data_IF_028823577400
#
_entry.id   IF_028823577400
#
_cell.length_a   1.000
_cell.length_b   1.000
_cell.length_c   1.000
_cell.angle_alpha   90.00
_cell.angle_beta   90.00
_cell.angle_gamma   90.00
#
_symmetry.space_group_name_H-M   'P 1'
#
loop_
_entity.id
_entity.type
_entity.pdbx_description
1 polymer ?
#
# COMPACT_ATOMS: atom_id res chain seq x y z
N UNK A 1 -14.36 -0.88 13.08
CA UNK A 1 -15.19 -1.01 14.05
C UNK A 1 -15.60 0.21 14.77
N UNK A 2 -14.59 1.63 14.97
CA UNK A 2 -14.83 2.75 15.52
C UNK A 2 -15.84 3.71 14.85
N UNK A 3 -15.75 3.45 13.78
CA UNK A 3 -16.65 4.09 12.69
C UNK A 3 -18.23 4.17 12.81
N UNK A 4 -18.27 2.62 13.35
CA UNK A 4 -19.85 2.31 13.28
C UNK A 4 -19.94 2.42 14.87
N UNK A 5 -19.20 2.40 15.70
CA UNK A 5 -19.75 3.48 17.09
C UNK A 5 -19.77 4.82 17.28
N UNK A 6 -18.73 5.58 16.57
CA UNK A 6 -19.01 6.87 16.05
C UNK A 6 -20.05 7.61 15.75
N UNK A 7 -20.93 6.60 14.42
CA UNK A 7 -22.17 7.06 13.88
C UNK A 7 -23.28 6.68 14.88
N UNK A 8 -22.99 5.59 15.63
CA UNK A 8 -24.11 5.32 16.57
C UNK A 8 -24.01 6.46 18.17
N UNK A 9 -23.15 6.61 18.41
CA UNK A 9 -22.55 8.01 19.53
C UNK A 9 -23.47 9.38 18.94
N UNK A 10 -22.97 9.66 17.35
CA UNK A 10 -23.62 10.64 16.81
C UNK A 10 -24.81 10.84 16.45
N UNK A 11 -25.79 9.60 16.58
CA UNK A 11 -26.81 9.44 16.45
C UNK A 11 -27.61 9.14 18.15
N UNK A 12 -26.79 9.87 19.13
CA UNK A 12 -27.51 9.58 20.60
C UNK A 12 -27.36 8.15 20.80
N UNK A 13 -26.93 7.29 20.64
CA UNK A 13 -26.85 5.87 20.86
C UNK A 13 -25.84 5.77 21.51
N UNK A 14 -25.54 4.93 23.05
CA UNK A 14 -24.30 4.46 23.24
C UNK A 14 -23.80 3.15 22.95
N UNK A 15 -22.46 3.64 22.56
CA UNK A 15 -21.68 2.77 22.14
C UNK A 15 -20.40 1.97 22.83
N UNK A 16 -20.16 0.57 22.52
CA UNK A 16 -18.52 0.29 23.32
C UNK A 16 -18.12 -0.75 22.74
N UNK A 17 -16.78 0.54 21.86
CA UNK A 17 -15.78 -0.80 21.18
C UNK A 17 -15.00 -1.68 21.43
N UNK A 18 -15.45 -3.10 21.64
CA UNK A 18 -14.36 -3.95 21.95
C UNK A 18 -12.77 -3.58 21.17
N UNK A 19 -11.71 -3.56 21.87
CA UNK A 19 -10.66 -3.31 21.62
C UNK A 19 -9.40 -4.28 22.19
N UNK A 20 -8.60 -4.91 21.75
CA UNK A 20 -7.54 -5.53 22.03
C UNK A 20 -6.53 -5.19 22.66
N UNK A 21 -6.01 -5.06 23.82
CA UNK A 21 -4.90 -4.34 24.71
C UNK A 21 -3.91 -3.65 23.60
N UNK A 22 -3.23 -4.46 22.84
CA UNK A 22 -2.28 -3.49 21.85
C UNK A 22 -3.19 -2.81 21.27
N UNK A 23 -4.10 -2.62 20.58
CA UNK A 23 -4.70 -1.83 20.26
C UNK A 23 -5.15 -0.45 20.93
N UNK A 24 -5.29 -0.53 21.99
CA UNK A 24 -5.78 0.61 22.86
C UNK A 24 -5.32 2.19 22.24
N UNK A 25 -3.78 2.04 21.72
CA UNK A 25 -3.32 3.28 21.65
C UNK A 25 -3.84 3.65 20.09
N UNK A 26 -4.17 2.58 19.28
CA UNK A 26 -4.80 3.00 18.48
C UNK A 26 -6.24 3.56 17.72
N UNK A 27 -6.96 3.18 19.31
CA UNK A 27 -8.46 3.28 19.20
C UNK A 27 -8.39 4.92 19.94
N UNK A 28 -7.66 5.54 20.97
CA UNK A 28 -7.00 6.49 20.73
C UNK A 28 -7.12 7.64 19.93
N UNK A 29 -6.17 7.31 18.91
CA UNK A 29 -5.53 7.88 18.20
C UNK A 29 -6.38 8.04 16.99
N UNK A 30 -7.09 7.48 16.40
CA UNK A 30 -8.32 7.10 15.53
C UNK A 30 -9.58 7.82 16.00
N UNK A 31 -9.72 7.86 17.44
CA UNK A 31 -10.77 8.52 17.42
C UNK A 31 -10.86 10.26 17.30
N UNK A 32 -9.88 11.01 17.68
CA UNK A 32 -9.37 11.87 17.58
C UNK A 32 -9.77 12.36 15.70
N UNK A 33 -9.31 11.06 14.98
CA UNK A 33 -9.61 11.42 13.64
C UNK A 33 -11.03 11.46 13.52
N UNK A 34 -12.11 10.97 13.99
CA UNK A 34 -13.24 10.51 14.05
C UNK A 34 -14.14 12.05 14.47
N UNK A 35 -13.27 12.94 15.02
CA UNK A 35 -14.00 14.28 16.04
C UNK A 35 -14.21 13.60 17.05
N UNK A 36 -14.59 11.99 18.04
CA UNK A 36 -14.67 11.85 18.74
C UNK A 36 -13.37 11.68 19.65
N UNK A 37 -12.88 12.48 20.32
CA UNK A 37 -11.42 11.86 21.28
C UNK A 37 -11.66 11.01 22.79
N UNK A 38 -13.09 10.99 23.05
CA UNK A 38 -13.68 10.49 24.16
C UNK A 38 -14.63 9.22 23.25
N UNK A 39 -14.28 8.30 22.62
CA UNK A 39 -15.39 7.56 21.55
C UNK A 39 -15.08 6.25 23.27
N UNK A 40 -16.77 5.67 23.62
CA UNK A 40 -16.00 4.76 24.39
C UNK A 40 -15.67 3.52 23.77
N UNK A 41 -14.26 2.85 24.82
CA UNK A 41 -13.55 1.43 24.40
C UNK A 41 -13.61 0.40 25.70
N UNK A 42 -13.92 -0.79 25.61
CA UNK A 42 -13.54 -1.59 26.22
C UNK A 42 -12.75 -2.99 26.09
N UNK A 43 -11.94 -2.58 26.83
CA UNK A 43 -10.24 -3.21 26.62
C UNK A 43 -10.66 -5.15 27.06
N UNK A 44 -10.03 -5.91 25.93
CA UNK A 44 -9.93 -6.98 25.51
C UNK A 44 -8.93 -7.42 26.38
N UNK A 45 -8.38 -8.20 27.14
CA UNK A 45 -7.61 -8.61 27.29
C UNK A 45 -6.16 -9.42 26.52
N UNK A 46 -5.29 -8.81 26.65
CA UNK A 46 -4.66 -10.02 25.85
C UNK A 46 -5.02 -9.98 24.14
N UNK A 47 -4.24 -10.46 23.77
CA UNK A 47 -5.09 -10.89 21.87
C UNK A 47 -5.70 -12.22 22.15
N UNK A 48 -6.81 -12.52 21.55
CA UNK A 48 -7.46 -13.15 21.67
C UNK A 48 -7.41 -15.00 20.57
N UNK A 49 -6.32 -14.72 19.96
CA UNK A 49 -5.59 -15.38 18.82
C UNK A 49 -4.38 -16.23 20.14
N UNK A 50 -4.05 -15.82 20.87
CA UNK A 50 -3.08 -16.86 22.13
C UNK A 50 -3.16 -17.13 23.16
N UNK A 51 -5.08 -17.28 23.44
CA UNK A 51 -5.62 -17.29 24.98
C UNK A 51 -6.52 -18.55 24.82
N UNK A 52 -6.66 -19.79 25.57
CA UNK A 52 -7.61 -20.52 25.60
C UNK A 52 -8.71 -20.07 25.95
N UNK A 53 -9.99 -20.54 25.44
CA UNK A 53 -11.29 -20.60 24.96
C UNK A 53 -11.65 -20.28 26.61
N UNK A 54 -11.02 -20.89 27.61
CA UNK A 54 -11.14 -20.58 29.31
C UNK A 54 -10.77 -19.06 29.48
N UNK A 55 -9.46 -19.03 29.38
CA UNK A 55 -8.70 -17.96 29.77
C UNK A 55 -9.59 -16.81 29.03
N UNK A 56 -10.23 -16.56 28.13
CA UNK A 56 -10.50 -15.88 27.02
C UNK A 56 -12.27 -15.30 27.79
N UNK A 57 -12.87 -16.84 28.36
CA UNK A 57 -14.13 -16.52 28.78
C UNK A 57 -13.92 -15.57 30.32
N UNK A 58 -12.56 -16.46 30.72
CA UNK A 58 -12.18 -15.26 31.98
C UNK A 58 -12.25 -14.06 32.21
N UNK A 59 -11.71 -13.62 31.20
CA UNK A 59 -11.06 -12.14 30.79
C UNK A 59 -12.41 -11.35 30.29
N UNK A 60 -12.82 -11.91 29.66
CA UNK A 60 -14.39 -10.99 29.26
C UNK A 60 -14.71 -10.97 30.43
N UNK A 61 -15.17 -11.71 31.51
CA UNK A 61 -16.07 -11.72 32.60
C UNK A 61 -15.32 -10.73 33.49
N UNK A 62 -14.58 -10.53 33.51
CA UNK A 62 -13.59 -10.58 35.02
C UNK A 62 -13.01 -9.36 34.85
N UNK A 63 -13.19 -8.66 33.29
CA UNK A 63 -12.45 -7.48 32.79
C UNK A 63 -13.29 -6.62 31.59
N UNK A 64 -13.71 -6.84 30.98
CA UNK A 64 -14.41 -6.48 29.82
C UNK A 64 -15.43 -6.28 29.62
N UNK A 65 -16.36 -7.19 30.88
CA UNK A 65 -17.74 -6.63 30.61
C UNK A 65 -18.24 -5.38 31.70
N UNK A 66 -17.29 -5.53 32.49
CA UNK A 66 -17.22 -4.25 33.37
C UNK A 66 -17.25 -2.73 32.36
N UNK A 67 -16.08 -2.87 31.89
CA UNK A 67 -15.94 -1.95 30.77
C UNK A 67 -16.93 -1.62 30.18
N UNK A 68 -17.66 -2.56 29.20
CA UNK A 68 -18.87 -2.25 28.18
C UNK A 68 -20.12 -1.85 29.21
N UNK A 69 -20.40 -2.25 29.93
CA UNK A 69 -21.13 -1.85 31.27
C UNK A 69 -21.05 -0.16 31.01
N UNK A 70 -20.14 0.08 32.12
CA UNK A 70 -19.80 1.60 32.12
C UNK A 70 -19.64 2.59 31.02
N UNK A 71 -19.00 1.96 29.71
CA UNK A 71 -19.38 2.61 28.32
C UNK A 71 -21.17 3.29 27.74
N UNK A 72 -21.73 1.99 28.32
CA UNK A 72 -23.33 1.89 27.95
C UNK A 72 -24.24 2.50 28.94
N UNK A 73 -23.51 2.92 30.37
CA UNK A 73 -24.31 3.12 30.88
C UNK A 73 -23.65 4.53 31.95
N UNK A 74 -23.13 5.22 31.40
CA UNK A 74 -22.27 6.70 31.83
C UNK A 74 -21.60 7.11 30.37
N UNK A 75 -22.06 8.57 30.80
CA UNK A 75 -21.89 9.80 29.62
C UNK A 75 -20.39 9.71 29.53
N UNK A 76 -19.58 9.48 28.84
CA UNK A 76 -17.97 9.96 28.77
C UNK A 76 -17.64 11.27 28.79
N UNK A 77 -16.94 11.86 29.87
CA UNK A 77 -16.44 13.12 30.07
C UNK A 77 -15.81 13.58 28.76
N UNK A 78 -16.48 15.05 28.15
CA UNK A 78 -15.82 15.87 27.35
C UNK A 78 -14.92 16.32 27.05
N UNK A 79 -13.37 16.01 26.30
CA UNK A 79 -12.74 15.78 25.71
C UNK A 79 -12.30 17.55 25.59
N UNK A 80 -11.27 18.04 25.89
CA UNK A 80 -10.29 19.47 25.48
C UNK A 80 -9.83 19.05 23.87
N UNK A 81 -9.99 19.68 23.26
CA UNK A 81 -9.66 20.04 22.09
C UNK A 81 -7.96 21.01 22.12
N UNK A 82 -6.88 20.01 22.10
CA UNK A 82 -5.95 20.65 21.92
C UNK A 82 -5.51 21.64 20.56
N UNK A 83 -4.95 22.72 21.25
CA UNK A 83 -4.85 23.82 19.68
C UNK A 83 -3.68 23.54 18.55
N UNK A 84 -4.16 22.91 17.81
CA UNK A 84 -3.25 23.17 16.91
C UNK A 84 -2.59 23.93 16.11
N UNK A 85 -1.18 24.56 15.49
CA UNK A 85 -0.88 25.66 14.75
C UNK A 85 -1.68 25.70 13.31
N UNK A 86 -1.47 26.69 12.99
CA UNK A 86 -2.37 26.97 11.59
C UNK A 86 -1.28 26.21 10.09
N UNK A 87 -1.87 26.17 9.53
CA UNK A 87 -0.83 25.71 8.17
C UNK A 87 0.17 26.12 7.76
N UNK A 88 0.00 27.09 8.06
CA UNK A 88 1.44 28.24 7.59
C UNK A 88 1.84 28.73 8.74
N UNK A 89 2.04 28.49 9.96
CA UNK A 89 2.45 28.87 11.34
C UNK A 89 4.15 28.49 11.31
N UNK A 90 5.01 29.22 11.53
CA UNK A 90 6.73 28.78 11.97
C UNK A 90 6.12 28.09 13.35
N UNK A 91 6.54 26.23 13.28
CA UNK A 91 6.61 26.01 14.06
C UNK A 91 7.90 25.67 15.18
N UNK A 92 8.76 26.07 14.31
CA UNK A 92 10.42 26.28 14.95
C UNK A 92 11.37 26.60 14.09
N UNK A 93 12.07 27.65 14.79
CA UNK A 93 13.23 28.88 13.89
C UNK A 93 14.55 27.67 14.81
N UNK A 94 15.89 27.84 13.73
CA UNK A 94 17.13 27.66 13.96
C UNK A 94 18.25 27.09 12.96
N UNK A 95 19.33 26.49 13.48
CA UNK A 95 19.90 26.21 12.94
C UNK A 95 19.92 24.20 12.08
N UNK A 96 19.95 24.20 11.07
CA UNK A 96 19.66 22.93 10.64
C UNK A 96 19.80 21.83 11.38
N UNK A 97 20.13 21.59 12.75
CA UNK A 97 20.52 20.60 13.98
C UNK A 97 19.19 21.19 14.69
N UNK A 98 19.52 22.06 15.41
CA UNK A 98 18.11 22.66 16.04
C UNK A 98 16.70 22.17 15.66
N UNK A 99 16.50 22.54 14.21
CA UNK A 99 15.32 22.02 13.82
C UNK A 99 15.32 20.73 13.61
N UNK A 100 16.42 19.83 13.47
CA UNK A 100 15.82 18.72 13.04
C UNK A 100 16.01 17.74 14.29
N UNK A 101 15.97 18.48 15.52
CA UNK A 101 16.02 18.06 17.04
C UNK A 101 14.49 18.55 17.35
N UNK A 102 14.35 19.44 16.68
CA UNK A 102 12.74 19.90 17.24
C UNK A 102 11.68 18.31 16.46
N UNK A 103 12.32 17.95 15.14
CA UNK A 103 11.07 17.57 14.39
C UNK A 103 11.44 16.00 14.75
N UNK A 104 12.39 15.97 15.12
CA UNK A 104 12.12 14.13 16.07
C UNK A 104 12.00 14.16 17.16
N UNK A 105 11.77 15.48 18.21
CA UNK A 105 10.65 15.44 19.40
C UNK A 105 9.56 15.48 18.91
N UNK A 106 8.80 16.42 18.19
CA UNK A 106 7.72 16.35 17.54
C UNK A 106 7.45 14.85 17.10
N UNK A 107 7.94 14.12 16.20
CA UNK A 107 7.32 13.01 15.71
C UNK A 107 6.88 13.31 14.02
N UNK A 108 7.93 14.53 13.61
CA UNK A 108 7.56 15.18 12.09
C UNK A 108 8.58 14.34 11.46
N UNK A 109 10.06 13.64 11.83
CA UNK A 109 10.76 13.15 10.74
C UNK A 109 10.80 11.49 11.46
N UNK A 110 10.52 10.81 9.63
CA UNK A 110 11.04 9.29 9.67
C UNK A 110 12.12 8.86 10.49
N UNK A 111 12.96 9.39 11.73
CA UNK A 111 13.84 8.97 12.18
C UNK A 111 15.61 9.48 11.19
N UNK A 112 15.47 10.24 10.02
CA UNK A 112 16.41 10.33 9.27
C UNK A 112 16.40 11.83 9.13
N UNK A 113 17.48 12.72 9.07
CA UNK A 113 17.57 14.34 8.89
C UNK A 113 16.39 14.64 7.44
N UNK A 114 15.51 15.98 8.40
CA UNK A 114 14.75 16.47 6.95
C UNK A 114 15.51 17.88 6.28
N UNK A 115 14.93 18.19 5.13
CA UNK A 115 15.17 19.92 4.38
C UNK A 115 14.61 20.63 5.54
N UNK A 116 14.81 21.11 6.08
CA UNK A 116 13.94 22.28 7.11
C UNK A 116 13.16 23.27 6.05
N UNK A 117 11.70 22.97 5.51
CA UNK A 117 10.66 23.51 5.04
C UNK A 117 10.19 24.74 4.55
N UNK A 118 11.34 25.48 4.43
CA UNK A 118 11.58 27.35 4.70
C UNK A 118 10.46 27.32 3.64
N UNK A 119 9.62 28.88 3.93
CA UNK A 119 8.82 29.35 2.58
C UNK A 119 9.40 29.46 1.60
N UNK A 120 10.54 29.34 1.58
CA UNK A 120 11.26 30.00 -0.12
C UNK A 120 11.10 28.47 -1.03
N UNK A 121 11.79 27.54 0.22
CA UNK A 121 11.74 26.03 -0.49
C UNK A 121 10.49 25.53 -1.11
N UNK A 122 9.90 25.74 -0.81
CA UNK A 122 7.87 25.67 -0.40
C UNK A 122 7.28 25.91 -1.73
N UNK A 123 7.94 27.36 -1.63
CA UNK A 123 7.49 28.41 -2.93
C UNK A 123 7.87 28.25 -4.33
N UNK A 124 9.22 27.17 -4.48
CA UNK A 124 9.95 26.49 -5.27
C UNK A 124 9.50 25.33 -6.15
N UNK A 125 8.77 24.75 -5.14
CA UNK A 125 7.39 23.41 -5.45
C UNK A 125 6.91 23.80 -5.92
N UNK A 126 5.73 25.05 -5.60
CA UNK A 126 4.88 25.82 -5.96
C UNK A 126 4.60 26.16 -7.28
N UNK A 127 5.74 26.59 -7.82
CA UNK A 127 6.52 26.97 -9.03
C UNK A 127 6.61 26.23 -10.03
N UNK A 128 6.57 24.82 -9.81
CA UNK A 128 7.01 23.48 -10.48
C UNK A 128 5.27 23.20 -11.42
N UNK A 129 4.27 23.61 -10.53
CA UNK A 129 2.64 23.19 -10.71
C UNK A 129 1.57 24.58 -10.76
N UNK A 130 0.43 24.65 -11.71
CA UNK A 130 -0.11 25.48 -11.59
C UNK A 130 -1.74 25.38 -10.78
N UNK A 131 -1.78 24.43 -10.06
CA UNK A 131 -2.56 24.30 -9.37
C UNK A 131 -2.49 24.73 -7.92
N UNK A 132 -3.50 25.46 -7.36
CA UNK A 132 -3.99 26.28 -6.21
C UNK A 132 -3.42 25.84 -4.98
N UNK A 133 -2.30 26.36 -4.22
CA UNK A 133 -1.71 25.87 -2.90
C UNK A 133 -2.91 25.05 -2.15
N UNK A 134 -3.43 26.19 -1.48
CA UNK A 134 -4.74 25.66 -1.01
C UNK A 134 -5.92 24.54 -1.51
N UNK A 135 -5.49 24.14 -2.86
CA UNK A 135 -6.53 22.87 -3.23
C UNK A 135 -6.59 22.17 -2.25
N UNK A 136 -7.07 21.02 -2.29
CA UNK A 136 -7.48 20.18 -1.75
C UNK A 136 -7.69 18.47 -2.57
N UNK A 137 -6.36 17.99 -2.47
CA UNK A 137 -6.10 16.76 -3.19
C UNK A 137 -7.59 15.02 -2.91
N UNK A 138 -7.80 15.48 -1.58
CA UNK A 138 -8.64 14.21 -0.94
C UNK A 138 -8.34 14.92 0.53
N UNK A 139 -9.05 13.62 1.69
CA UNK A 139 -8.93 13.57 2.85
C UNK A 139 -8.48 12.47 2.96
N UNK A 140 -7.14 12.50 3.83
CA UNK A 140 -6.85 11.24 4.54
C UNK A 140 -6.73 10.67 5.69
N UNK A 141 -7.23 9.61 5.53
CA UNK A 141 -7.57 8.69 6.85
C UNK A 141 -6.16 7.87 7.32
N UNK A 142 -6.29 7.79 8.62
CA UNK A 142 -6.85 7.90 10.07
C UNK A 142 -7.27 9.25 10.26
N UNK A 143 -6.06 10.14 10.40
CA UNK A 143 -6.18 11.05 10.77
C UNK A 143 -6.93 12.32 10.21
N UNK A 144 -8.02 12.06 9.29
CA UNK A 144 -8.90 13.17 8.42
C UNK A 144 -8.35 14.46 7.81
N UNK A 145 -7.16 14.60 7.47
CA UNK A 145 -6.53 15.59 7.71
C UNK A 145 -6.53 15.59 5.88
N UNK A 146 -7.42 17.32 5.43
CA UNK A 146 -7.06 17.57 4.41
C UNK A 146 -5.82 17.77 3.39
N UNK A 147 -5.50 16.86 2.41
CA UNK A 147 -4.08 16.83 1.80
C UNK A 147 -4.04 17.72 0.79
N UNK A 148 -3.38 19.07 0.81
CA UNK A 148 -3.57 20.27 0.11
C UNK A 148 -2.09 20.39 -0.77
N UNK A 149 -1.91 20.68 -2.13
CA UNK A 149 -0.65 21.33 -2.85
C UNK A 149 -0.04 21.72 -1.81
N UNK A 150 -0.23 22.58 -1.27
CA UNK A 150 0.89 23.32 0.08
C UNK A 150 1.50 22.15 0.83
N UNK A 151 0.72 20.98 1.57
CA UNK A 151 1.38 19.67 2.19
C UNK A 151 1.82 18.97 1.32
N UNK A 152 1.92 18.86 0.00
CA UNK A 152 2.53 17.89 -0.53
C UNK A 152 4.08 18.78 -0.83
N UNK A 153 4.02 20.17 -1.11
CA UNK A 153 5.46 20.98 -1.68
C UNK A 153 6.31 20.50 0.12
N UNK A 154 5.17 21.08 1.09
CA UNK A 154 6.09 20.76 2.17
C UNK A 154 6.88 19.85 2.95
N UNK A 155 5.91 18.30 2.39
CA UNK A 155 6.92 17.66 2.83
C UNK A 155 7.54 16.82 1.44
N UNK A 156 7.65 17.51 0.45
CA UNK A 156 8.19 17.35 -0.67
C UNK A 156 9.90 17.48 -0.41
N UNK A 157 9.72 19.14 0.27
CA UNK A 157 10.91 19.74 1.02
C UNK A 157 11.76 18.54 1.59
N UNK A 158 11.35 17.95 2.95
CA UNK A 158 11.39 17.29 3.90
C UNK A 158 11.74 16.12 3.45
N UNK A 159 11.77 15.73 2.42
CA UNK A 159 12.03 14.40 1.92
C UNK A 159 12.90 14.18 1.17
N UNK A 160 13.66 16.01 1.01
CA UNK A 160 14.97 15.69 -0.28
C UNK A 160 14.69 15.88 -1.48
N UNK A 161 13.50 16.04 -1.81
CA UNK A 161 13.15 16.16 -3.43
C UNK A 161 13.58 17.31 -3.84
N UNK A 162 13.63 17.43 -5.46
CA UNK A 162 13.73 18.60 -6.11
C UNK A 162 12.28 19.27 -6.65
N UNK A 163 12.29 20.31 -6.73
CA UNK A 163 11.40 20.98 -7.12
C UNK A 163 10.53 20.09 -8.18
N UNK A 164 11.09 20.17 -9.66
CA UNK A 164 10.85 19.51 -10.84
C UNK A 164 10.57 18.22 -10.22
N UNK A 165 10.15 17.54 -9.43
CA UNK A 165 9.39 16.51 -9.01
C UNK A 165 7.75 16.65 -8.59
N UNK A 166 7.52 18.05 -8.28
CA UNK A 166 5.85 18.58 -7.88
C UNK A 166 5.09 17.84 -8.32
N UNK A 167 5.33 17.45 -10.16
CA UNK A 167 3.43 16.75 -10.29
C UNK A 167 3.46 15.47 -10.73
N UNK A 168 5.03 14.53 -9.89
CA UNK A 168 4.95 13.15 -9.53
C UNK A 168 4.31 13.08 -8.14
N UNK A 169 4.69 13.92 -7.54
CA UNK A 169 4.27 14.00 -5.63
C UNK A 169 3.33 14.50 -5.92
N UNK A 170 2.03 15.39 -6.53
CA UNK A 170 0.45 15.68 -6.69
C UNK A 170 0.03 14.15 -7.14
N UNK A 171 0.35 13.79 -8.04
CA UNK A 171 -0.19 12.61 -8.73
C UNK A 171 -0.47 11.34 -7.96
N UNK A 172 0.46 10.85 -6.82
CA UNK A 172 0.53 10.05 -5.97
C UNK A 172 0.36 10.90 -4.68
N UNK A 173 -0.54 11.62 -4.59
CA UNK A 173 -1.31 12.27 -3.36
C UNK A 173 -2.76 11.67 -3.86
N UNK A 174 -2.48 12.30 -4.98
CA UNK A 174 -3.99 11.91 -6.01
C UNK A 174 -4.61 10.39 -5.47
N UNK A 175 -3.30 9.66 -5.96
CA UNK A 175 -3.87 8.15 -5.81
C UNK A 175 -3.70 7.55 -4.17
N UNK A 176 -3.15 8.13 -3.24
CA UNK A 176 -3.18 8.11 -2.00
C UNK A 176 -4.64 8.34 -1.71
N UNK A 177 -4.75 9.39 -1.97
CA UNK A 177 -6.23 9.75 -1.20
C UNK A 177 -7.85 8.99 -2.51
N UNK A 178 -7.26 8.54 -3.43
CA UNK A 178 -8.14 7.40 -3.63
C UNK A 178 -8.70 6.28 -2.90
N UNK A 179 -10.31 6.29 -2.77
CA UNK A 179 -11.19 5.22 -1.62
C UNK A 179 -10.45 3.24 -2.46
N UNK A 180 -10.35 3.81 -3.47
CA UNK A 180 -9.94 1.99 -3.42
C UNK A 180 -8.45 1.50 -3.44
N UNK A 181 -7.80 2.70 -3.48
CA UNK A 181 -6.61 2.30 -2.46
C UNK A 181 -6.61 1.95 -0.87
N UNK A 182 -7.36 2.57 -0.72
CA UNK A 182 -7.41 2.25 1.00
C UNK A 182 -6.34 3.13 1.66
N UNK A 183 -6.12 3.87 2.19
CA UNK A 183 -5.21 4.54 2.53
C UNK A 183 -5.05 4.35 4.09
N UNK A 184 -6.51 4.26 4.78
CA UNK A 184 -6.50 4.03 5.84
C UNK A 184 -6.58 2.69 6.44
N UNK A 185 -5.77 1.32 5.39
CA UNK A 185 -5.42 0.57 5.83
C UNK A 185 -3.28 0.60 6.00
N UNK A 186 -3.17 1.59 5.89
CA UNK A 186 -1.76 1.74 5.24
C UNK A 186 -0.74 1.23 6.71
N UNK A 187 -1.43 1.02 8.49
CA UNK A 187 -0.92 1.30 9.44
C UNK A 187 -1.25 -0.43 9.66
N UNK A 188 -1.81 -1.36 9.25
CA UNK A 188 -2.24 -2.55 9.39
C UNK A 188 -0.99 -3.76 9.60
N UNK A 189 -1.16 -4.50 11.12
CA UNK A 189 -0.18 -5.47 11.18
C UNK A 189 0.87 -5.90 10.30
N UNK A 190 0.41 -6.70 9.08
CA UNK A 190 1.57 -7.32 8.59
C UNK A 190 2.38 -6.62 7.73
N UNK A 191 2.59 -4.84 8.15
CA UNK A 191 3.59 -4.03 7.70
C UNK A 191 3.79 -3.91 6.59
N UNK A 192 3.17 -4.20 5.68
CA UNK A 192 2.72 -3.91 4.12
C UNK A 192 3.21 -2.34 3.82
N UNK A 193 4.07 -2.02 2.86
CA UNK A 193 4.63 -0.86 2.36
C UNK A 193 4.08 -0.84 0.80
N UNK A 194 3.93 0.12 0.32
CA UNK A 194 3.82 0.92 -1.20
C UNK A 194 4.84 0.78 -2.00
N UNK A 195 4.52 -0.33 -3.15
CA UNK A 195 5.54 -0.06 -4.24
C UNK A 195 4.78 1.19 -5.17
N UNK A 196 5.84 1.99 -5.83
CA UNK A 196 5.46 3.19 -6.98
C UNK A 196 6.00 2.60 -7.73
N UNK A 197 5.38 2.59 -8.84
CA UNK A 197 5.54 2.23 -9.96
C UNK A 197 5.57 3.54 -10.67
N UNK A 198 6.20 3.59 -11.65
CA UNK A 198 6.33 4.81 -12.84
C UNK A 198 6.81 4.50 -14.22
N UNK A 199 5.76 5.30 -14.80
CA UNK A 199 5.73 5.12 -16.25
C UNK A 199 6.19 6.27 -17.19
N UNK A 200 6.28 6.49 -18.36
CA UNK A 200 6.48 7.62 -18.99
C UNK A 200 7.52 8.25 -19.24
N UNK A 201 7.30 9.24 -20.57
CA UNK A 201 8.61 9.69 -20.45
C UNK A 201 9.67 10.52 -19.75
N UNK A 202 8.95 10.74 -18.31
CA UNK A 202 8.96 11.68 -17.20
C UNK A 202 10.16 11.16 -16.27
N UNK A 203 10.53 9.54 -16.75
CA UNK A 203 11.47 8.59 -16.11
C UNK A 203 12.46 9.43 -16.60
N UNK A 204 12.97 9.47 -17.90
CA UNK A 204 14.19 10.05 -18.56
C UNK A 204 14.39 11.97 -17.67
N UNK A 205 13.42 12.20 -18.14
CA UNK A 205 13.46 14.00 -17.54
C UNK A 205 13.76 14.07 -16.55
N UNK A 206 13.47 13.68 -15.56
CA UNK A 206 13.69 13.97 -14.30
C UNK A 206 14.85 12.62 -13.99
N UNK A 207 15.68 11.81 -14.50
CA UNK A 207 16.55 11.05 -14.18
C UNK A 207 16.44 9.73 -13.24
N UNK A 208 15.25 9.14 -13.30
CA UNK A 208 14.93 7.82 -12.48
C UNK A 208 15.95 6.72 -13.12
N UNK A 209 16.57 5.87 -12.19
CA UNK A 209 16.82 4.65 -12.93
C UNK A 209 15.61 3.63 -12.80
N UNK A 210 15.89 2.92 -13.78
CA UNK A 210 14.99 1.69 -14.26
C UNK A 210 15.73 0.38 -14.96
N UNK A 211 17.29 0.41 -14.34
CA UNK A 211 18.39 -0.52 -14.95
C UNK A 211 18.41 -1.57 -13.11
N UNK A 212 19.97 -1.79 -12.89
CA UNK A 212 20.94 -2.39 -12.50
C UNK A 212 20.31 -1.37 -11.10
N UNK A 213 20.35 -2.38 -9.75
CA UNK A 213 19.92 -1.91 -8.51
C UNK A 213 18.54 -1.05 -8.67
N UNK A 214 17.28 -1.49 -9.62
CA UNK A 214 16.30 -0.19 -9.39
C UNK A 214 15.26 -0.44 -8.01
N UNK A 215 15.68 -1.58 -7.09
CA UNK A 215 14.98 -1.33 -5.52
C UNK A 215 16.24 -0.65 -4.62
N UNK A 216 17.21 -0.17 -5.37
CA UNK A 216 18.42 0.28 -4.45
C UNK A 216 18.49 1.48 -4.01
N UNK A 217 18.96 1.89 -3.12
CA UNK A 217 18.88 3.77 -2.88
C UNK A 217 20.01 3.98 -3.47
N UNK A 218 20.63 5.48 -3.69
CA UNK A 218 21.23 6.07 -3.82
C UNK A 218 21.00 7.29 -5.62
N UNK A 219 19.70 6.64 -6.22
CA UNK A 219 19.36 7.68 -7.01
C UNK A 219 17.97 8.67 -6.73
N UNK A 220 18.85 9.71 -6.49
CA UNK A 220 18.01 10.81 -5.71
C UNK A 220 16.52 10.85 -6.37
N UNK A 221 15.66 10.82 -7.76
CA UNK A 221 14.08 10.90 -7.63
C UNK A 221 13.80 9.32 -7.08
N UNK A 222 14.28 8.79 -7.67
CA UNK A 222 13.78 7.23 -7.20
C UNK A 222 13.75 7.21 -5.56
N UNK A 223 15.06 7.47 -4.58
CA UNK A 223 15.25 7.50 -3.27
C UNK A 223 13.72 8.78 -2.92
N UNK A 224 14.26 9.88 -2.80
CA UNK A 224 13.51 10.84 -2.30
C UNK A 224 12.01 10.75 -2.70
N UNK A 225 11.47 10.61 -3.40
CA UNK A 225 9.99 10.22 -3.78
C UNK A 225 9.28 8.77 -3.08
N UNK A 226 10.21 7.99 -2.81
CA UNK A 226 9.71 6.35 -1.96
C UNK A 226 10.04 7.46 -0.33
N UNK A 227 10.85 8.25 -0.18
CA UNK A 227 11.10 9.11 0.93
C UNK A 227 9.85 9.46 1.31
N UNK A 228 9.51 10.75 0.47
CA UNK A 228 8.40 11.50 0.35
C UNK A 228 6.85 10.97 0.85
N UNK A 229 6.72 9.71 0.39
CA UNK A 229 5.98 8.97 0.32
C UNK A 229 5.08 8.82 1.81
N UNK A 230 6.20 7.86 2.33
CA UNK A 230 6.47 7.76 3.95
C UNK A 230 6.00 8.60 4.75
N UNK A 231 6.85 10.03 4.62
CA UNK A 231 6.72 10.94 5.50
C UNK A 231 5.45 11.88 5.08
N UNK A 232 4.68 11.79 4.09
CA UNK A 232 3.71 11.88 3.60
C UNK A 232 2.40 11.20 4.48
N UNK A 233 2.80 9.74 4.74
CA UNK A 233 1.73 8.86 5.46
C UNK A 233 1.60 9.10 6.55
N UNK A 234 2.80 9.52 7.40
CA UNK A 234 3.66 9.74 8.74
C UNK A 234 2.78 11.25 9.26
N UNK A 235 3.19 12.54 8.46
CA UNK A 235 2.93 13.83 9.00
C UNK A 235 1.29 13.61 8.28
N UNK A 236 0.86 13.72 7.38
CA UNK A 236 -0.72 13.83 6.94
C UNK A 236 -1.62 12.93 7.35
N UNK A 237 -1.23 12.06 7.10
CA UNK A 237 -2.23 10.71 7.00
C UNK A 237 -2.21 10.18 8.48
N UNK A 238 -1.44 10.51 9.52
CA UNK A 238 -1.06 10.43 10.73
C UNK A 238 -0.56 8.77 11.25
N UNK A 239 0.29 7.98 10.13
CA UNK A 239 0.25 6.93 10.63
C UNK A 239 1.95 6.91 11.56
N UNK A 240 1.76 7.13 12.50
CA UNK A 240 2.82 7.22 13.51
C UNK A 240 3.08 5.90 14.10
N UNK A 241 4.07 5.26 14.43
CA UNK A 241 4.49 3.77 14.61
C UNK A 241 3.65 3.97 16.47
N UNK A 242 3.05 2.91 17.01
CA UNK A 242 2.74 3.04 17.99
C UNK A 242 2.12 3.64 18.54
N UNK A 243 1.19 4.59 17.33
CA UNK A 243 0.01 5.34 17.65
C UNK A 243 -0.82 4.60 16.20
N UNK A 244 -1.32 5.00 15.21
CA UNK A 244 -1.98 4.30 14.31
C UNK A 244 -1.76 3.32 13.00
N UNK A 245 -0.18 3.52 13.15
CA UNK A 245 0.80 2.54 12.60
C UNK A 245 1.09 1.09 13.58
N UNK A 246 0.49 0.16 13.26
CA UNK A 246 0.12 -1.08 13.95
C UNK A 246 1.15 -2.68 13.82
N UNK A 247 2.24 -1.74 12.34
CA UNK A 247 3.24 -2.82 12.15
C UNK A 247 4.07 -3.59 13.11
N UNK A 248 3.79 -5.10 12.52
CA UNK A 248 4.07 -5.89 13.80
C UNK A 248 5.54 -6.47 12.89
N UNK A 249 5.98 -6.48 11.40
CA UNK A 249 7.13 -6.54 11.15
C UNK A 249 6.92 -5.02 10.20
N UNK A 250 7.69 -4.27 9.97
CA UNK A 250 7.99 -3.30 8.95
C UNK A 250 9.14 -3.32 7.74
N UNK A 251 8.48 -2.86 6.68
CA UNK A 251 9.39 -2.78 5.73
C UNK A 251 10.00 -1.01 5.89
N UNK A 252 11.37 -0.85 5.20
CA UNK A 252 11.52 0.56 5.10
C UNK A 252 10.74 1.23 4.08
N UNK A 253 10.44 2.50 3.76
CA UNK A 253 10.15 2.79 2.11
C UNK A 253 10.32 2.53 1.41
N UNK A 254 10.12 2.19 0.41
CA UNK A 254 10.12 1.86 -0.87
C UNK A 254 10.77 2.89 -2.36
N UNK A 255 11.97 2.73 -2.96
CA UNK A 255 12.20 3.81 -3.81
C UNK A 255 10.94 3.41 -4.56
N UNK A 256 10.84 4.85 -5.80
CA UNK A 256 10.07 4.20 -6.72
C UNK A 256 11.05 3.54 -8.08
N UNK A 257 10.09 2.13 -8.09
CA UNK A 257 10.24 1.38 -9.21
C UNK A 257 10.23 2.13 -11.01
N UNK A 258 10.96 2.81 -11.74
CA UNK A 258 10.46 3.05 -12.96
C UNK A 258 10.59 2.05 -13.41
N UNK A 259 9.71 1.81 -14.71
CA UNK A 259 9.55 0.76 -15.87
C UNK A 259 10.55 0.79 -16.82
N UNK A 260 10.89 0.07 -17.58
CA UNK A 260 11.98 0.07 -18.90
C UNK A 260 11.03 0.38 -20.54
N UNK A 261 10.70 1.05 -20.24
CA UNK A 261 9.67 1.25 -21.69
C UNK A 261 10.36 1.40 -22.92
N UNK A 262 11.49 1.26 -22.99
CA UNK A 262 12.50 1.31 -24.43
C UNK A 262 11.95 -0.41 -24.23
N UNK A 263 12.26 -1.11 -23.41
CA UNK A 263 12.38 -2.67 -23.86
C UNK A 263 10.58 -3.22 -23.69
N UNK A 264 9.93 -2.29 -23.26
CA UNK A 264 8.17 -2.77 -23.25
C UNK A 264 7.97 -2.77 -24.47
N UNK A 265 7.95 -1.50 -25.01
CA UNK A 265 7.92 -0.98 -26.71
C UNK A 265 8.86 -1.60 -27.51
N UNK A 266 9.89 -2.12 -27.77
CA UNK A 266 10.77 -2.87 -27.94
C UNK A 266 9.95 -4.18 -28.53
N UNK A 267 9.28 -4.77 -27.91
CA UNK A 267 9.04 -6.31 -27.40
C UNK A 267 7.74 -5.94 -27.89
N UNK A 268 6.78 -4.79 -28.20
CA UNK A 268 5.20 -4.98 -28.33
C UNK A 268 4.32 -5.32 -27.22
N UNK A 269 5.15 -5.32 -25.84
CA UNK A 269 4.04 -5.60 -24.71
C UNK A 269 3.85 -4.18 -24.17
N UNK A 270 2.68 -4.05 -23.06
CA UNK A 270 1.76 -2.77 -22.81
C UNK A 270 2.96 -2.40 -21.43
N UNK A 271 2.63 -1.22 -20.98
CA UNK A 271 3.31 -1.00 -19.74
C UNK A 271 2.71 -1.16 -18.54
N UNK A 272 2.90 -1.14 -17.24
CA UNK A 272 1.85 -1.02 -16.07
C UNK A 272 0.52 -0.24 -16.52
N UNK A 273 1.22 1.21 -16.52
CA UNK A 273 -0.11 2.15 -16.77
C UNK A 273 -1.01 2.20 -17.89
N UNK A 274 -0.38 1.47 -19.06
CA UNK A 274 -1.52 0.91 -20.31
C UNK A 274 -2.27 -0.19 -19.61
N UNK A 275 -2.14 -1.41 -18.95
CA UNK A 275 -2.65 -1.77 -18.21
C UNK A 275 -3.53 -1.58 -17.10
N UNK A 276 -3.40 -0.41 -16.37
CA UNK A 276 -4.38 0.11 -16.09
C UNK A 276 -4.99 0.99 -16.50
N UNK A 277 -5.13 1.35 -17.82
CA UNK A 277 -6.31 2.38 -18.56
C UNK A 277 -5.46 3.40 -18.57
N UNK A 278 -4.21 3.99 -18.69
CA UNK A 278 -3.71 5.14 -19.26
C UNK A 278 -2.85 4.91 -20.58
N UNK A 279 -3.44 6.08 -21.02
CA UNK A 279 -2.82 6.33 -22.50
C UNK A 279 -1.63 5.67 -22.76
N UNK A 280 -0.75 4.92 -24.12
CA UNK A 280 0.93 4.65 -24.28
C UNK A 280 1.61 6.09 -24.47
N UNK A 281 2.15 6.22 -23.94
CA UNK A 281 3.20 7.33 -23.84
C UNK A 281 3.17 8.58 -22.47
N UNK A 282 1.55 8.27 -22.16
CA UNK A 282 1.33 8.84 -20.76
C UNK A 282 2.60 8.61 -19.85
N UNK A 283 2.54 10.00 -18.98
CA UNK A 283 3.42 9.65 -17.63
C UNK A 283 2.27 9.31 -16.37
N UNK A 284 2.76 8.54 -15.77
CA UNK A 284 2.07 7.82 -14.71
C UNK A 284 2.56 7.19 -13.68
N UNK A 285 1.92 7.61 -12.62
CA UNK A 285 2.28 6.29 -11.09
C UNK A 285 1.36 5.26 -10.94
N UNK A 286 1.57 4.18 -10.85
CA UNK A 286 0.51 3.28 -10.34
C UNK A 286 1.22 2.83 -8.44
N UNK A 287 0.17 2.75 -7.97
CA UNK A 287 0.48 2.52 -6.45
C UNK A 287 -0.49 1.08 -5.66
N UNK A 288 0.66 0.20 -5.53
CA UNK A 288 0.00 -0.79 -4.56
C UNK A 288 0.77 -1.24 -3.46
N UNK A 289 -0.18 -1.91 -2.60
CA UNK A 289 0.62 -2.18 -1.25
C UNK A 289 1.03 -3.84 -1.20
N UNK A 290 2.16 -3.84 -0.96
CA UNK A 290 2.57 -5.44 -0.74
C UNK A 290 3.60 -5.80 0.74
N UNK A 291 3.18 -6.83 1.39
CA UNK A 291 3.56 -7.00 2.30
C UNK A 291 5.18 -7.80 2.56
N UNK A 292 5.57 -8.21 1.31
CA UNK A 292 6.87 -8.67 1.12
C UNK A 292 6.87 -8.88 -0.44
N UNK A 293 8.32 -9.63 -0.61
CA UNK A 293 8.36 -10.02 -1.89
C UNK A 293 9.61 -10.93 -1.79
N UNK A 294 9.90 -11.73 -2.79
CA UNK A 294 11.08 -12.65 -3.01
C UNK A 294 12.09 -12.59 -4.03
N UNK A 295 13.23 -12.33 -4.38
CA UNK A 295 14.14 -12.55 -5.38
C UNK A 295 14.44 -13.84 -6.47
N UNK A 296 14.22 -13.52 -7.66
CA UNK A 296 14.60 -15.13 -7.65
C UNK A 296 15.89 -14.69 -8.70
N UNK A 297 16.58 -15.31 -8.20
CA UNK A 297 18.41 -14.70 -8.48
C UNK A 297 18.86 -15.31 -10.21
N UNK A 298 18.36 -16.59 -10.59
CA UNK A 298 18.56 -17.04 -12.04
C UNK A 298 17.42 -17.65 -12.37
N UNK A 299 16.42 -17.35 -13.59
CA UNK A 299 15.68 -17.67 -14.35
C UNK A 299 16.63 -18.03 -15.30
N UNK A 300 16.67 -19.78 -15.98
CA UNK A 300 17.58 -19.99 -17.21
C UNK A 300 16.59 -21.05 -17.81
N UNK A 301 16.46 -20.83 -18.81
CA UNK A 301 15.94 -21.26 -20.27
C UNK A 301 16.25 -20.46 -21.66
N UNK A 302 16.17 -21.31 -22.57
CA UNK A 302 16.21 -20.54 -24.03
C UNK A 302 14.92 -20.47 -24.84
N UNK A 303 13.48 -20.79 -24.06
CA UNK A 303 12.44 -20.93 -24.01
C UNK A 303 11.76 -20.22 -22.87
N UNK A 304 10.71 -19.75 -23.62
CA UNK A 304 9.28 -19.43 -22.53
C UNK A 304 9.12 -20.81 -21.58
N UNK A 305 8.85 -21.75 -22.20
CA UNK A 305 9.02 -23.14 -21.09
C UNK A 305 9.78 -23.78 -20.64
N UNK A 306 10.91 -23.03 -20.50
CA UNK A 306 11.92 -23.78 -20.20
C UNK A 306 11.87 -23.09 -18.81
N UNK A 307 11.54 -21.32 -19.03
CA UNK A 307 11.61 -20.80 -17.85
C UNK A 307 10.71 -20.67 -16.69
N UNK A 308 9.31 -21.25 -17.47
CA UNK A 308 8.15 -21.18 -16.58
C UNK A 308 8.01 -21.83 -14.93
N UNK A 309 8.70 -23.18 -15.10
CA UNK A 309 8.73 -23.65 -13.91
C UNK A 309 9.40 -22.66 -12.83
N UNK A 310 10.07 -22.29 -13.19
CA UNK A 310 10.82 -21.13 -12.20
C UNK A 310 10.21 -19.78 -11.98
N UNK A 311 9.39 -19.75 -12.66
CA UNK A 311 8.17 -18.43 -12.63
C UNK A 311 7.07 -19.02 -11.85
N UNK A 312 6.52 -20.09 -12.62
CA UNK A 312 5.26 -21.34 -11.19
C UNK A 312 5.82 -21.17 -9.95
N UNK A 313 6.85 -21.60 -10.17
CA UNK A 313 7.34 -22.31 -8.54
C UNK A 313 6.88 -21.55 -7.46
N UNK A 314 7.91 -20.04 -7.97
CA UNK A 314 8.49 -18.47 -7.47
C UNK A 314 6.58 -18.11 -6.83
N UNK A 315 6.12 -17.85 -7.98
CA UNK A 315 4.26 -16.95 -7.82
C UNK A 315 3.94 -17.77 -6.83
N UNK A 316 3.87 -19.38 -6.65
CA UNK A 316 3.23 -20.12 -5.77
C UNK A 316 3.35 -20.12 -4.63
N UNK A 317 5.20 -20.48 -4.26
CA UNK A 317 6.27 -20.16 -3.21
C UNK A 317 5.31 -18.56 -2.19
N UNK A 318 4.89 -17.65 -2.88
CA UNK A 318 5.12 -16.12 -2.24
C UNK A 318 4.19 -15.88 -1.86
N UNK A 319 3.16 -16.67 -1.89
CA UNK A 319 1.45 -16.75 -1.56
C UNK A 319 0.90 -17.58 -0.49
N UNK A 320 0.82 -17.12 0.80
CA UNK A 320 0.42 -17.98 1.33
C UNK A 320 -0.98 -17.26 2.28
N UNK A 321 -1.23 -16.61 3.67
CA UNK A 321 -2.33 -15.85 4.19
C UNK A 321 -2.65 -14.74 3.09
N UNK A 322 -2.53 -14.42 2.26
CA UNK A 322 -2.16 -13.68 0.85
C UNK A 322 -3.53 -13.91 -0.25
N UNK A 323 -3.39 -15.31 0.08
CA UNK A 323 -5.04 -15.79 -0.49
C UNK A 323 -6.40 -15.09 0.20
N UNK A 324 -6.01 -15.01 1.10
CA UNK A 324 -8.35 -14.49 2.04
C UNK A 324 -8.36 -13.58 0.77
N UNK A 325 -7.56 -12.32 0.08
CA UNK A 325 -7.80 -11.72 -1.02
C UNK A 325 -8.06 -11.96 -2.05
N UNK A 326 -8.34 -13.87 -2.35
CA UNK A 326 -8.57 -14.00 -3.52
C UNK A 326 -9.77 -14.43 -3.36
N UNK A 327 -9.76 -15.54 -2.29
CA UNK A 327 -11.00 -16.26 -1.60
C UNK A 327 -11.31 -16.36 0.27
N UNK A 328 -11.92 -14.87 0.07
CA UNK A 328 -11.51 -14.61 1.81
C UNK A 328 -12.71 -12.80 1.75
N UNK A 329 -11.66 -12.37 2.17
CA UNK A 329 -12.08 -11.28 2.68
C UNK A 329 -11.51 -9.90 1.49
N UNK A 330 -12.43 -9.17 0.68
CA UNK A 330 -12.02 -8.56 -0.34
C UNK A 330 -11.66 -9.54 -1.60
N UNK A 331 -12.49 -10.82 -1.74
CA UNK A 331 -12.61 -11.50 -2.75
C UNK A 331 -12.23 -11.04 -4.10
N UNK A 332 -11.12 -12.08 -4.95
CA UNK A 332 -11.21 -11.41 -6.41
C UNK A 332 -10.07 -9.86 -6.17
N UNK A 333 -9.87 -9.43 -4.99
CA UNK A 333 -8.64 -8.25 -5.44
C UNK A 333 -6.98 -8.75 -4.96
N UNK A 334 -6.82 -9.57 -4.67
CA UNK A 334 -5.34 -9.66 -5.11
C UNK A 334 -4.74 -9.43 -6.44
N UNK A 335 -3.44 -8.96 -6.49
CA UNK A 335 -2.89 -8.63 -7.68
C UNK A 335 -1.59 -8.69 -7.57
N UNK A 336 -1.21 -9.78 -7.45
CA UNK A 336 0.44 -10.46 -7.51
C UNK A 336 1.18 -9.37 -8.82
N UNK A 337 2.23 -9.05 -8.23
CA UNK A 337 3.43 -7.83 -9.24
C UNK A 337 4.42 -8.74 -9.45
N UNK A 338 5.12 -9.09 -10.49
CA UNK A 338 6.30 -9.74 -10.91
C UNK A 338 7.11 -8.66 -11.65
N UNK A 339 8.17 -8.39 -11.05
CA UNK A 339 9.42 -7.51 -11.71
C UNK A 339 10.09 -8.59 -12.82
N UNK A 340 9.94 -8.09 -13.92
CA UNK A 340 10.59 -8.78 -15.21
C UNK A 340 11.83 -8.40 -15.55
N UNK A 341 13.00 -9.17 -15.66
CA UNK A 341 13.97 -8.51 -16.02
C UNK A 341 14.11 -8.58 -17.44
N UNK A 342 14.88 -7.33 -18.11
CA UNK A 342 15.11 -7.22 -19.69
C UNK A 342 14.82 -8.56 -20.67
N UNK A 343 16.22 -8.72 -20.37
CA UNK A 343 16.67 -9.81 -21.11
C UNK A 343 15.56 -11.35 -21.02
N UNK A 344 14.85 -11.46 -19.82
CA UNK A 344 13.73 -12.54 -19.88
C UNK A 344 12.59 -12.35 -20.60
N UNK A 345 11.38 -10.88 -20.38
CA UNK A 345 10.76 -10.40 -21.24
C UNK A 345 11.08 -10.49 -22.98
N UNK A 346 12.23 -10.15 -22.93
CA UNK A 346 12.63 -9.86 -24.36
C UNK A 346 12.83 -11.47 -24.82
N UNK A 347 13.34 -12.48 -24.10
CA UNK A 347 13.56 -13.97 -24.67
C UNK A 347 12.23 -14.48 -24.75
N UNK A 348 11.10 -14.24 -23.82
CA UNK A 348 9.55 -14.32 -23.71
C UNK A 348 9.26 -14.06 -25.13
N UNK A 349 9.33 -12.62 -25.60
CA UNK A 349 8.77 -12.03 -26.23
C UNK A 349 9.42 -12.16 -27.84
N UNK A 350 10.50 -12.61 -27.83
CA UNK A 350 11.30 -13.42 -29.02
C UNK A 350 10.46 -15.05 -29.74
N UNK A 351 10.19 -15.08 -28.96
CA UNK A 351 9.13 -17.28 -29.00
C UNK A 351 8.24 -16.46 -29.33
N UNK A 352 7.12 -14.81 -29.37
CA UNK A 352 5.79 -14.59 -29.91
C UNK A 352 5.18 -14.27 -28.74
N UNK A 353 4.91 -14.68 -27.65
CA UNK A 353 4.51 -14.23 -26.42
C UNK A 353 4.09 -12.66 -25.97
N UNK A 354 2.93 -12.85 -26.20
CA UNK A 354 2.56 -11.26 -25.66
C UNK A 354 3.00 -11.02 -23.94
N UNK A 355 2.23 -10.05 -23.57
CA UNK A 355 2.41 -9.68 -21.72
C UNK A 355 1.02 -10.81 -21.50
N UNK A 356 0.24 -10.71 -22.18
CA UNK A 356 -1.15 -11.66 -21.74
C UNK A 356 -1.21 -13.35 -21.87
N UNK A 357 0.09 -13.91 -22.71
CA UNK A 357 0.19 -14.97 -23.25
C UNK A 357 0.77 -15.42 -21.50
N UNK A 358 1.88 -14.70 -21.01
CA UNK A 358 2.31 -14.89 -20.36
C UNK A 358 1.48 -14.71 -18.95
N UNK A 359 0.61 -13.92 -18.79
CA UNK A 359 -0.35 -13.59 -17.50
C UNK A 359 -1.27 -14.89 -17.58
N UNK A 360 -1.82 -15.20 -18.87
CA UNK A 360 -2.60 -17.05 -18.86
C UNK A 360 -1.82 -17.93 -18.39
N UNK A 361 -0.30 -17.76 -19.16
CA UNK A 361 0.50 -19.18 -18.64
C UNK A 361 0.49 -19.20 -16.86
N UNK A 362 0.82 -17.89 -16.77
CA UNK A 362 0.70 -17.51 -15.08
C UNK A 362 -0.85 -18.16 -14.52
N UNK A 363 -1.15 -17.74 -14.60
CA UNK A 363 -2.92 -18.50 -14.44
C UNK A 363 -3.46 -19.65 -14.68
N UNK A 364 -2.85 -20.94 -15.16
CA UNK A 364 -2.71 -21.75 -16.17
C UNK A 364 -1.96 -22.69 -14.70
N UNK A 365 -1.13 -22.19 -15.16
CA UNK A 365 0.04 -23.08 -14.91
C UNK A 365 0.52 -22.98 -12.91
N UNK A 366 0.51 -21.60 -12.53
CA UNK A 366 0.87 -21.09 -11.22
C UNK A 366 0.01 -21.51 -10.15
N UNK A 367 -0.49 -22.39 -9.93
CA UNK A 367 -1.96 -23.18 -8.97
C UNK A 367 -0.99 -24.01 -8.19
N UNK A 368 -2.11 -24.19 -7.13
CA UNK A 368 -1.94 -24.94 -5.56
C UNK A 368 -3.09 -26.16 -5.89
N UNK A 369 -3.41 -27.21 -4.63
CA UNK A 369 -4.13 -28.15 -4.26
C UNK A 369 -4.76 -27.71 -3.97
N UNK A 370 -6.22 -27.84 -4.22
CA UNK A 370 -7.68 -27.23 -3.72
C UNK A 370 -7.49 -27.54 -2.04
N UNK A 371 -7.06 -28.80 -1.47
CA UNK A 371 -7.09 -28.80 -0.22
C UNK A 371 -5.82 -28.26 0.95
N UNK A 372 -4.96 -27.68 -0.19
CA UNK A 372 -3.96 -26.80 0.58
C UNK A 372 -4.69 -25.10 0.48
N UNK A 373 -5.05 -24.73 -0.66
CA UNK A 373 -5.86 -23.29 -0.58
C UNK A 373 -6.76 -23.31 1.22
N UNK A 374 -7.79 -24.23 0.88
CA UNK A 374 -8.58 -24.64 1.86
C UNK A 374 -8.00 -24.53 2.96
N UNK A 375 -6.91 -25.48 3.32
CA UNK A 375 -6.25 -25.59 5.04
C UNK A 375 -6.04 -23.92 5.11
N UNK A 376 -5.41 -22.84 4.45
CA UNK A 376 -4.68 -22.01 4.76
C UNK A 376 -6.35 -20.87 5.05
N UNK A 377 -7.06 -21.10 4.30
CA UNK A 377 -8.19 -20.20 4.51
C UNK A 377 -9.01 -21.05 5.73
N UNK A 378 -8.88 -21.98 6.13
CA UNK A 378 -9.68 -22.64 7.24
C UNK A 378 -8.77 -22.27 8.84
N UNK A 379 -7.32 -22.64 8.57
CA UNK A 379 -6.39 -22.72 9.61
C UNK A 379 -5.59 -21.42 9.98
N UNK A 380 -5.53 -20.70 8.94
CA UNK A 380 -4.52 -19.67 9.12
C UNK A 380 -5.11 -18.16 9.19
N UNK A 381 -6.35 -18.04 7.60
CA UNK A 381 -6.88 -16.57 7.53
C UNK A 381 -8.54 -17.34 8.66
N UNK A 382 -8.58 -18.33 9.44
CA UNK A 382 -10.09 -18.42 9.93
C UNK A 382 -11.39 -17.88 9.30
N UNK A 383 -11.32 -18.60 7.93
CA UNK A 383 -12.64 -17.64 7.03
C UNK A 383 -13.76 -18.78 7.97
N UNK A 384 -14.88 -18.14 7.91
CA UNK A 384 -16.32 -18.99 8.56
C UNK A 384 -16.46 -19.60 7.71
N UNK A 385 -16.11 -19.63 6.14
CA UNK A 385 -16.81 -20.69 5.27
C UNK A 385 -15.45 -20.39 4.11
N UNK A 386 -14.43 -21.39 4.91
CA UNK A 386 -12.65 -21.67 4.24
C UNK A 386 -13.65 -22.89 3.07
N UNK A 387 -14.36 -23.67 3.00
CA UNK A 387 -14.36 -24.76 2.05
C UNK A 387 -14.99 -23.65 0.43
N UNK A 388 -14.21 -24.95 -0.52
CA UNK A 388 -14.53 -23.86 -1.71
C UNK A 388 -16.04 -24.15 -2.49
N UNK A 389 -16.37 -25.25 -2.56
CA UNK A 389 -17.30 -26.13 -3.14
C UNK A 389 -18.71 -24.67 -2.04
N UNK A 390 -18.64 -25.01 -0.94
CA UNK A 390 -19.60 -24.03 -0.03
C UNK A 390 -19.22 -22.26 -0.98
N UNK A 391 -18.13 -21.84 -1.16
CA UNK A 391 -18.22 -20.88 -2.03
C UNK A 391 -18.55 -20.83 -3.37
N UNK A 392 -18.59 -21.72 -3.75
CA UNK A 392 -18.77 -21.95 -5.77
C UNK A 392 -20.12 -22.32 -5.39
N UNK A 393 -21.12 -23.11 -5.11
CA UNK A 393 -22.49 -23.29 -4.59
C UNK A 393 -23.23 -21.66 -3.98
N UNK A 394 -22.54 -21.01 -3.14
CA UNK A 394 -23.18 -19.77 -3.12
C UNK A 394 -22.83 -18.57 -4.08
N UNK A 395 -22.33 -18.61 -5.22
CA UNK A 395 -22.13 -17.94 -6.41
C UNK A 395 -21.12 -16.61 -6.63
N UNK A 396 -19.84 -16.47 -5.08
CA UNK A 396 -19.71 -15.96 -4.21
C UNK A 396 -17.76 -16.01 -5.60
N UNK A 397 -17.51 -17.01 -5.97
CA UNK A 397 -16.25 -17.25 -6.58
C UNK A 397 -16.27 -18.29 -7.97
N UNK A 398 -15.79 -17.80 -8.77
CA UNK A 398 -15.65 -18.46 -10.03
C UNK A 398 -15.31 -20.00 -10.16
N UNK A 399 -16.02 -20.33 -11.22
CA UNK A 399 -16.15 -22.20 -11.30
C UNK A 399 -14.78 -22.53 -11.41
N UNK A 400 -13.53 -21.34 -11.49
CA UNK A 400 -12.22 -22.54 -11.63
C UNK A 400 -11.84 -22.43 -10.58
N UNK A 401 -12.41 -22.75 -9.10
CA UNK A 401 -12.32 -23.19 -8.19
C UNK A 401 -12.78 -24.32 -7.14
N UNK A 402 -13.70 -24.07 -8.33
CA UNK A 402 -14.72 -25.74 -7.61
C UNK A 402 -15.02 -26.54 -9.18
N UNK A 403 -13.96 -26.70 -9.96
CA UNK A 403 -14.44 -27.49 -11.41
C UNK A 403 -14.93 -29.15 -10.78
N UNK A 404 -14.50 -29.99 -9.63
CA UNK A 404 -14.90 -31.61 -9.27
C UNK A 404 -14.75 -30.96 -7.63
N UNK A 405 -15.38 -32.34 -7.39
CA UNK A 405 -15.22 -32.12 -5.51
C UNK A 405 -13.62 -32.59 -5.33
N UNK A 406 -13.13 -33.03 -6.24
CA UNK A 406 -11.12 -33.65 -6.00
C UNK A 406 -10.97 -32.83 -5.06
N UNK A 407 -10.07 -33.05 -3.86
CA UNK A 407 -9.46 -32.17 -2.87
C UNK A 407 -8.03 -32.01 -3.79
N UNK A 408 -7.66 -32.66 -4.68
CA UNK A 408 -5.87 -32.58 -5.35
C UNK A 408 -6.52 -31.20 -6.83
N UNK A 409 -7.50 -31.14 -7.49
CA UNK A 409 -7.37 -30.43 -7.89
C UNK A 409 -6.73 -29.11 -8.25
N UNK A 410 -6.14 -28.61 -9.34
CA UNK A 410 -5.36 -26.83 -8.66
C UNK A 410 -6.22 -26.34 -8.99
N UNK A 411 -5.88 -25.04 -7.84
CA UNK A 411 -6.91 -23.99 -8.31
C UNK A 411 -6.03 -22.57 -8.87
N UNK A 412 -6.53 -21.60 -9.46
CA UNK A 412 -5.56 -20.66 -9.40
C UNK A 412 -5.65 -19.57 -8.19
N UNK A 413 -4.49 -18.50 -8.13
CA UNK A 413 -4.07 -17.72 -7.04
C UNK A 413 -5.29 -16.46 -7.23
N UNK A 414 -5.12 -16.71 -8.51
CA UNK A 414 -6.21 -15.03 -8.68
C UNK A 414 -7.66 -15.68 -9.55
N UNK A 415 -8.22 -14.62 -9.78
CA UNK A 415 -9.82 -14.95 -10.13
C UNK A 415 -9.53 -14.73 -12.30
N UNK A 416 -8.75 -13.77 -12.73
CA UNK A 416 -8.49 -13.65 -14.02
C UNK A 416 -7.22 -13.47 -14.31
N UNK A 417 -6.79 -14.34 -15.60
CA UNK A 417 -5.16 -14.51 -15.75
C UNK A 417 -4.82 -12.33 -15.53
N UNK A 418 -5.31 -11.38 -16.12
CA UNK A 418 -5.38 -9.80 -15.75
C UNK A 418 -5.24 -9.55 -14.87
N UNK A 419 -5.30 -10.65 -13.50
CA UNK A 419 -4.73 -10.11 -11.95
C UNK A 419 -3.96 -10.09 -11.77
N UNK A 420 -2.61 -10.78 -12.58
CA UNK A 420 -1.43 -10.91 -12.23
C UNK A 420 -0.47 -9.47 -12.95
N UNK A 421 -0.16 -8.90 -12.45
CA UNK A 421 0.36 -7.35 -12.94
C UNK A 421 1.83 -7.47 -13.19
N UNK A 422 2.36 -6.99 -13.91
CA UNK A 422 4.05 -7.49 -14.99
C UNK A 422 4.85 -6.19 -15.41
N UNK A 423 5.54 -5.94 -14.62
CA UNK A 423 6.42 -4.79 -15.23
C UNK A 423 7.46 -5.27 -15.23
N UNK A 424 8.30 -4.29 -16.22
CA UNK A 424 9.73 -4.92 -16.90
C UNK A 424 10.71 -3.93 -16.68
N UNK A 425 11.88 -3.98 -15.92
CA UNK A 425 12.57 -3.11 -15.02
C UNK A 425 13.99 -3.93 -14.62
N UNK A 426 15.02 -3.43 -14.24
CA UNK A 426 16.04 -3.81 -13.85
C UNK A 426 17.23 -4.23 -14.63
N UNK A 427 18.16 -4.89 -13.85
CA UNK A 427 19.92 -5.04 -15.02
C UNK A 427 19.11 -5.67 -16.06
N UNK A 428 19.59 -5.36 -17.58
CA UNK A 428 19.43 -5.23 -18.66
C UNK A 428 20.10 -6.77 -19.01
N UNK A 429 21.07 -7.29 -18.25
CA UNK A 429 21.70 -8.49 -18.91
C UNK A 429 21.68 -9.61 -17.43
N UNK A 430 20.60 -9.25 -16.65
CA UNK A 430 20.76 -10.40 -15.51
C UNK A 430 19.16 -11.12 -15.67
N UNK A 431 18.94 -12.73 -15.79
CA UNK A 431 18.06 -13.40 -15.91
C UNK A 431 17.45 -13.69 -14.51
N UNK A 432 16.77 -12.37 -13.65
CA UNK A 432 16.20 -12.19 -12.41
C UNK A 432 15.25 -11.48 -12.34
N UNK A 433 13.91 -12.51 -11.31
CA UNK A 433 12.81 -11.68 -11.16
C UNK A 433 12.78 -11.31 -9.69
N UNK A 434 11.61 -10.66 -9.65
CA UNK A 434 10.78 -10.36 -8.05
C UNK A 434 9.62 -10.29 -8.10
N UNK A 435 9.08 -11.38 -6.92
CA UNK A 435 7.71 -11.50 -7.10
C UNK A 435 7.31 -10.85 -5.51
N UNK A 436 6.02 -9.71 -5.62
CA UNK A 436 5.57 -9.28 -4.56
C UNK A 436 4.17 -10.00 -3.82
N UNK A 437 4.21 -10.07 -2.58
CA UNK A 437 3.10 -10.66 -2.12
C UNK A 437 2.26 -9.54 -1.84
N UNK A 438 0.99 -9.50 -3.04
CA UNK A 438 -0.03 -8.04 -2.80
C UNK A 438 -0.64 -7.93 -1.07
N UNK A 439 -1.33 -6.99 -0.67
CA UNK A 439 -2.34 -6.97 0.02
C UNK A 439 -3.85 -6.75 0.17
N UNK A 440 -3.73 -6.93 -1.10
CA UNK A 440 -5.47 -7.11 -1.54
C UNK A 440 -6.33 -6.10 -1.57
N UNK A 441 -7.38 -5.77 -1.13
CA UNK A 441 -8.08 -4.48 -0.73
C UNK A 441 -7.79 -3.64 0.49
N UNK A 442 -6.52 -4.28 0.92
CA UNK A 442 -5.95 -3.11 1.77
C UNK A 442 -4.64 -2.68 1.23
N UNK A 443 -4.85 -2.24 0.02
CA UNK A 443 -3.87 -0.91 -0.76
C UNK A 443 -3.82 -1.67 -2.46
N UNK A 444 -5.24 -1.61 -2.94
CA UNK A 444 -5.67 -1.72 -4.11
C UNK A 444 -5.00 -1.15 -4.86
N UNK A 445 -4.21 -1.84 -6.48
CA UNK A 445 -3.66 -0.82 -7.14
C UNK A 445 -4.64 -0.06 -7.77
N UNK A 446 -3.98 1.43 -7.89
CA UNK A 446 -4.37 2.60 -8.52
C UNK A 446 -3.38 3.11 -9.18
N UNK A 447 -3.46 4.02 -10.30
CA UNK A 447 -2.90 4.61 -11.32
C UNK A 447 -3.54 6.11 -11.72
N UNK A 448 -2.27 6.83 -11.62
CA UNK A 448 -2.74 8.13 -11.61
C UNK A 448 -1.46 8.76 -12.95
N UNK A 449 -2.76 9.45 -14.20
CA UNK A 449 -2.01 10.26 -15.04
C UNK A 449 -1.07 11.47 -14.31
N UNK A 450 0.21 11.78 -14.29
CA UNK A 450 0.85 13.31 -14.21
C UNK A 450 0.47 13.92 -14.91
N UNK A 451 0.09 15.39 -14.41
CA UNK A 451 -0.36 15.91 -15.22
C UNK A 451 0.75 17.26 -15.24
N UNK A 452 1.74 17.34 -16.16
CA UNK A 452 2.75 18.48 -16.14
C UNK A 452 2.54 19.63 -16.45
N UNK A 453 2.82 20.63 -15.74
CA UNK A 453 2.40 22.33 -16.02
C UNK A 453 2.76 22.48 -17.23
N UNK A 454 1.93 23.04 -17.70
CA UNK A 454 1.52 24.21 -19.34
C UNK A 454 3.10 25.03 -19.07
N UNK A 455 3.71 24.92 -19.72
CA UNK A 455 5.53 25.73 -19.68
C UNK A 455 5.66 26.65 -19.61
N UNK A 456 5.56 26.80 -17.87
CA UNK A 456 6.02 28.03 -17.30
C UNK A 456 8.21 28.07 -17.74
N UNK A 457 8.23 28.00 -19.11
CA UNK A 457 9.47 28.15 -19.15
C UNK A 457 10.23 29.11 -18.67
N UNK A 458 11.21 28.47 -18.13
CA UNK A 458 12.44 29.05 -16.87
C UNK A 458 13.02 30.03 -18.05
N UNK A 459 12.78 31.48 -18.26
CA UNK A 459 13.93 31.92 -18.65
C UNK A 459 14.71 32.16 -17.83
#
# INVERSE_FOLDING_TARGET
>A
MLRASAAAEGAGVPSSTLVCEGFLGLAAAASVGLGLPNLPVARVVGHPGVQSKEMLERNVLDVTLEGVMNNLLSAPAAAGADREPGARDVIASGNFDEINDAFYASGLSDGLPIIPPTREKVEQFLRRTDRDPDESLGNLLPDSRAATVWSVAVNGVMAGCRPEYMPVLVALIEAMADPAYGVEHSGNTPGGETLIILNGPIIRQLGFNYTQGVMRDGFRPNTSIGRFWRLYLRNVAGFLPHKNDKATFGNTWRVVVAENEDVVRKIGWTAVSEDMGCAAGDSAVTIARYTGGNHISSVSGATPEAMMPYLHDAMVRQYSWQLMFTVGQGMGTLRPLMLVSPIIAETIAGWGWSKRDLQRHLFDHARMPAREFERILRDWTQKPTWNLKAEHEAGRIPRVFHESDDPGRMVPLVWKPEDYMIAVTGDLTRNSVYIFAHNGVLGFPVARRIALSGSRAAT
#
